data_IF_987510915823
#
_entry.id   IF_987510915823
#
_cell.length_a   1.000
_cell.length_b   1.000
_cell.length_c   1.000
_cell.angle_alpha   90.00
_cell.angle_beta   90.00
_cell.angle_gamma   90.00
#
_symmetry.space_group_name_H-M   'P 1'
#
loop_
_entity.id
_entity.type
_entity.pdbx_description
1 polymer ?
#
# COMPACT_ATOMS: atom_id res chain seq x y z
N UNK A 1 13.80 -19.61 2.23
CA UNK A 1 12.46 -19.64 3.34
C UNK A 1 11.74 -18.27 3.41
N UNK A 2 11.15 -17.67 2.91
CA UNK A 2 9.98 -16.34 3.50
C UNK A 2 9.92 -16.06 4.84
N UNK A 3 9.90 -15.40 5.32
CA UNK A 3 9.48 -14.64 6.85
C UNK A 3 8.13 -14.93 6.70
N UNK A 4 7.72 -15.25 7.86
CA UNK A 4 5.80 -15.56 8.10
C UNK A 4 5.63 -14.26 9.22
N UNK A 5 6.69 -13.58 9.17
CA UNK A 5 5.77 -12.69 10.16
C UNK A 5 5.29 -11.16 9.15
N UNK A 6 3.95 -11.09 9.77
CA UNK A 6 2.95 -10.06 8.81
C UNK A 6 3.33 -8.60 8.79
N UNK A 7 4.55 -8.47 9.94
CA UNK A 7 5.47 -6.91 9.44
C UNK A 7 6.24 -7.33 8.51
N UNK A 8 7.13 -8.11 8.81
CA UNK A 8 7.97 -8.17 7.54
C UNK A 8 7.66 -8.42 5.69
N UNK A 9 5.92 -9.01 5.95
CA UNK A 9 5.27 -8.98 4.10
C UNK A 9 4.93 -7.45 4.41
N UNK A 10 4.43 -6.26 5.33
CA UNK A 10 4.21 -5.70 5.19
C UNK A 10 4.03 -4.37 6.32
N UNK A 11 5.31 -3.77 5.57
CA UNK A 11 6.03 -2.26 6.65
C UNK A 11 5.41 -1.38 7.22
N UNK A 12 3.99 -1.64 6.86
CA UNK A 12 3.44 -0.12 7.11
C UNK A 12 2.69 -1.04 8.43
N UNK A 13 2.79 -1.99 9.06
CA UNK A 13 2.05 -2.78 9.93
C UNK A 13 3.03 -2.15 11.15
N UNK A 14 4.25 -2.18 11.04
CA UNK A 14 5.09 -1.55 11.86
C UNK A 14 4.98 -0.17 12.49
N UNK A 15 4.85 0.58 11.25
CA UNK A 15 4.28 1.95 11.75
C UNK A 15 3.07 2.20 13.11
N UNK A 16 3.66 3.53 13.82
CA UNK A 16 2.65 3.42 15.08
C UNK A 16 1.18 3.90 14.94
N UNK A 17 1.12 4.41 13.72
CA UNK A 17 -0.06 5.33 13.43
C UNK A 17 -0.84 4.28 12.55
N UNK A 18 -0.58 2.66 11.76
CA UNK A 18 -1.14 2.05 11.71
C UNK A 18 -2.22 1.10 12.74
N UNK A 19 -1.99 1.39 13.78
CA UNK A 19 -2.60 0.34 15.10
C UNK A 19 -3.90 1.44 14.47
N UNK A 20 -4.30 2.70 14.60
CA UNK A 20 -5.49 3.52 14.24
C UNK A 20 -6.47 2.31 13.27
N UNK A 21 -5.95 2.02 12.18
CA UNK A 21 -6.75 0.95 11.49
C UNK A 21 -7.78 0.47 12.20
N UNK A 22 -7.19 -0.11 13.18
CA UNK A 22 -8.25 -1.14 13.84
C UNK A 22 -9.58 -0.42 14.42
N UNK A 23 -9.23 1.02 14.73
CA UNK A 23 -10.49 1.72 15.08
C UNK A 23 -11.36 2.40 14.26
N UNK A 24 -11.01 2.36 12.59
CA UNK A 24 -11.70 2.42 12.02
C UNK A 24 -13.09 2.14 11.84
N UNK A 25 -14.41 2.57 11.07
CA UNK A 25 -15.59 1.79 10.69
C UNK A 25 -15.16 0.72 9.93
N UNK A 26 -15.91 -0.20 9.48
CA UNK A 26 -15.97 -1.33 8.52
C UNK A 26 -16.14 -0.51 6.85
N UNK A 27 -16.97 0.57 6.75
CA UNK A 27 -17.58 0.96 6.07
C UNK A 27 -16.09 2.10 5.51
N UNK A 28 -15.37 3.09 6.19
CA UNK A 28 -14.05 3.75 6.38
C UNK A 28 -12.86 2.82 5.84
N UNK A 29 -12.77 2.18 6.40
CA UNK A 29 -11.57 0.71 5.89
C UNK A 29 -11.75 0.55 4.72
N UNK A 30 -13.00 0.30 4.14
CA UNK A 30 -13.33 0.11 2.55
C UNK A 30 -13.07 0.89 1.42
N UNK A 31 -13.99 2.25 1.93
CA UNK A 31 -13.57 3.37 1.22
C UNK A 31 -12.32 3.72 0.74
N UNK A 32 -11.42 3.90 2.24
CA UNK A 32 -9.85 4.04 2.13
C UNK A 32 -9.61 3.12 1.47
N UNK A 33 -9.44 2.17 1.15
CA UNK A 33 -8.91 1.09 0.83
C UNK A 33 -9.19 0.66 -0.97
N UNK A 34 -10.15 1.44 -1.24
CA UNK A 34 -10.45 1.72 -2.91
C UNK A 34 -9.68 2.62 -3.27
N UNK A 35 -9.71 3.91 -2.42
CA UNK A 35 -8.70 5.24 -2.45
C UNK A 35 -7.40 4.71 -2.83
N UNK A 36 -6.94 3.73 -1.84
CA UNK A 36 -5.32 3.64 -1.82
C UNK A 36 -5.32 2.50 -3.66
N UNK A 37 -6.48 1.80 -4.02
CA UNK A 37 -6.30 0.75 -4.77
C UNK A 37 -6.35 1.75 -6.48
N UNK A 38 -7.08 2.90 -6.40
CA UNK A 38 -6.90 3.57 -7.27
C UNK A 38 -5.32 4.41 -7.59
N UNK A 39 -4.56 4.78 -6.15
CA UNK A 39 -3.52 5.22 -6.45
C UNK A 39 -1.87 4.61 -6.50
N UNK A 40 -2.59 2.88 -6.28
CA UNK A 40 -2.10 2.29 -6.86
C UNK A 40 -1.68 1.75 -8.21
N UNK A 41 -3.18 1.80 -8.69
CA UNK A 41 -3.18 1.88 -10.08
C UNK A 41 -2.14 2.96 -11.05
N UNK A 42 -2.37 4.31 -10.44
CA UNK A 42 -2.10 5.39 -11.29
C UNK A 42 -0.74 5.34 -10.99
N UNK A 43 -0.16 5.37 -9.69
CA UNK A 43 1.38 4.90 -9.90
C UNK A 43 1.90 3.81 -10.52
N UNK A 44 1.00 2.81 -10.61
CA UNK A 44 1.89 1.88 -11.74
C UNK A 44 1.60 2.10 -13.17
N UNK A 45 0.85 3.21 -13.62
CA UNK A 45 0.98 3.44 -14.85
C UNK A 45 1.52 4.73 -15.25
N UNK A 46 2.07 5.47 -14.22
CA UNK A 46 3.18 6.50 -14.21
C UNK A 46 4.28 5.71 -14.18
N UNK A 47 4.61 4.65 -13.65
CA UNK A 47 5.74 3.97 -13.20
C UNK A 47 6.69 3.43 -14.73
N UNK A 48 5.79 2.98 -15.54
CA UNK A 48 5.34 2.51 -16.97
C UNK A 48 5.93 3.76 -18.15
N UNK A 49 5.01 4.83 -17.89
CA UNK A 49 5.17 5.78 -18.41
C UNK A 49 6.56 6.51 -18.39
N UNK A 50 6.74 6.51 -17.11
CA UNK A 50 8.24 6.92 -16.90
C UNK A 50 9.62 6.00 -17.28
N UNK A 51 9.56 5.00 -17.05
CA UNK A 51 10.56 3.88 -18.10
C UNK A 51 10.37 4.33 -19.49
N UNK A 52 9.24 4.54 -20.37
CA UNK A 52 9.17 4.76 -21.56
C UNK A 52 9.69 5.94 -21.58
N UNK A 53 9.52 6.61 -21.00
CA UNK A 53 10.70 8.25 -21.06
C UNK A 53 12.16 8.09 -20.44
N UNK A 54 12.42 6.92 -19.95
CA UNK A 54 13.59 7.27 -19.72
C UNK A 54 14.37 7.79 -18.33
N UNK A 55 12.82 7.90 -17.64
CA UNK A 55 12.98 8.90 -16.47
C UNK A 55 13.00 8.09 -14.97
N UNK A 56 14.59 6.73 -15.23
CA UNK A 56 14.15 6.07 -14.01
C UNK A 56 14.51 6.38 -12.69
N UNK A 57 14.72 7.74 -11.84
CA UNK A 57 14.46 7.84 -10.77
C UNK A 57 12.64 8.24 -10.94
N UNK A 58 12.39 8.84 -11.72
CA UNK A 58 10.72 8.83 -11.15
C UNK A 58 10.22 7.35 -11.45
N UNK A 59 10.43 6.65 -12.23
CA UNK A 59 10.27 5.43 -12.03
C UNK A 59 10.07 4.57 -11.14
N UNK A 60 11.14 4.70 -9.96
CA UNK A 60 11.44 3.59 -9.00
C UNK A 60 10.17 4.76 -8.22
N UNK A 61 10.32 5.77 -7.97
CA UNK A 61 9.62 6.47 -7.17
C UNK A 61 8.22 6.43 -7.13
N UNK A 62 7.15 6.33 -8.51
CA UNK A 62 6.09 6.01 -8.53
C UNK A 62 6.16 4.43 -8.21
N UNK A 63 6.77 3.40 -8.54
CA UNK A 63 7.09 2.20 -8.03
C UNK A 63 6.76 1.94 -6.31
N UNK A 64 7.52 3.10 -5.63
CA UNK A 64 7.82 3.32 -4.34
C UNK A 64 5.97 3.43 -4.16
N UNK A 65 5.69 4.47 -4.33
CA UNK A 65 4.22 5.08 -4.05
C UNK A 65 3.27 3.42 -4.42
N UNK A 66 3.45 3.10 -5.64
CA UNK A 66 2.30 1.71 -5.66
C UNK A 66 2.67 0.48 -4.73
N UNK A 67 3.78 0.32 -4.54
CA UNK A 67 4.10 -0.55 -3.12
C UNK A 67 3.37 -0.44 -2.56
N UNK A 68 3.66 0.91 -1.29
CA UNK A 68 2.86 1.35 -0.57
C UNK A 68 1.39 1.81 0.02
N UNK A 69 0.97 2.14 -0.88
CA UNK A 69 -0.76 1.73 -1.59
C UNK A 69 -1.54 0.88 -1.34
N UNK A 70 -0.53 -0.39 -1.97
CA UNK A 70 -0.91 -1.71 -1.83
C UNK A 70 -0.48 -2.24 -0.26
N UNK A 71 0.46 -2.08 0.46
CA UNK A 71 0.69 -2.22 1.94
C UNK A 71 -0.24 -1.95 2.80
N UNK A 72 -0.68 -0.23 2.77
CA UNK A 72 -1.66 0.53 3.32
C UNK A 72 -2.95 -0.21 2.92
N UNK A 73 -3.61 -0.35 1.60
CA UNK A 73 -4.64 -1.57 1.28
C UNK A 73 -4.72 -2.74 2.08
N UNK A 74 -3.53 -3.33 1.66
CA UNK A 74 -3.88 -4.90 2.70
C UNK A 74 -4.09 -4.79 4.49
N UNK A 75 -3.56 -3.67 5.11
CA UNK A 75 -3.40 -3.15 6.41
C UNK A 75 -5.09 -3.14 6.61
N UNK A 76 -5.72 -2.21 5.48
CA UNK A 76 -7.15 -1.41 5.40
C UNK A 76 -8.27 -2.82 5.40
N UNK A 77 -7.50 -3.93 4.82
CA UNK A 77 -8.55 -4.83 4.26
C UNK A 77 -8.13 -6.27 5.39
N UNK A 78 -7.39 -5.92 6.01
CA UNK A 78 -6.67 -7.08 6.91
C UNK A 78 -7.42 -7.17 8.10
N UNK A 79 -8.53 -8.21 8.53
CA UNK A 79 -9.35 -7.87 9.71
C UNK A 79 -8.61 -8.19 11.16
N UNK A 80 -8.86 -7.67 11.56
CA UNK A 80 -9.31 -7.90 13.26
C UNK A 80 -8.82 -9.73 13.28
N UNK A 81 -7.55 -9.97 14.03
CA UNK A 81 -7.72 -11.45 14.68
C UNK A 81 -7.90 -10.79 16.30
N UNK A 82 -8.80 -11.58 16.69
CA UNK A 82 -9.21 -11.61 18.20
C UNK A 82 -7.86 -11.77 18.94
#
# INVERSE_FOLDING_TARGET
MRSSRPDVRNPVLALPGARRIASLSPEAREALAEIMADIGADARARAQESWRKNKGPMAAYWKAVGAYAGHIRRALRGTAHG
#
